data_IF_522043534189
#
_entry.id   IF_522043534189
#
_cell.length_a   1.000
_cell.length_b   1.000
_cell.length_c   1.000
_cell.angle_alpha   90.00
_cell.angle_beta   90.00
_cell.angle_gamma   90.00
#
_symmetry.space_group_name_H-M   'P 1'
#
loop_
_entity.id
_entity.type
_entity.pdbx_description
1 polymer ?
#
# COMPACT_ATOMS: atom_id res chain seq x y z
N UNK A 1 78.60 -40.60 17.51
CA UNK A 1 78.89 -39.55 17.17
C UNK A 1 77.71 -38.99 17.60
N UNK A 2 77.72 -37.80 17.93
CA UNK A 2 76.59 -37.39 18.40
C UNK A 2 76.26 -36.08 17.42
N UNK A 3 74.77 -35.76 17.29
CA UNK A 3 74.42 -34.47 17.89
C UNK A 3 72.90 -34.64 17.44
N UNK A 4 71.89 -34.42 18.96
CA UNK A 4 70.50 -33.65 18.61
C UNK A 4 70.61 -32.58 18.76
N UNK A 5 69.61 -31.78 17.58
CA UNK A 5 69.55 -30.17 17.48
C UNK A 5 68.08 -30.57 17.71
N UNK A 6 67.26 -30.25 18.33
CA UNK A 6 65.76 -29.16 19.33
C UNK A 6 65.92 -27.55 18.91
N UNK A 7 64.82 -27.57 17.98
CA UNK A 7 64.21 -26.27 17.59
C UNK A 7 63.37 -25.86 18.16
N UNK A 8 63.42 -24.60 18.59
CA UNK A 8 62.00 -24.48 19.56
C UNK A 8 61.62 -23.39 18.44
N UNK A 9 60.26 -22.73 18.84
CA UNK A 9 59.43 -21.82 18.24
C UNK A 9 59.45 -21.29 16.72
N UNK A 10 58.32 -21.17 16.63
CA UNK A 10 57.44 -20.01 16.36
C UNK A 10 56.01 -20.55 15.49
N UNK A 11 54.61 -20.09 16.37
CA UNK A 11 53.18 -20.61 16.10
C UNK A 11 53.30 -18.90 15.57
N UNK A 12 53.24 -18.77 14.12
CA UNK A 12 52.83 -17.37 13.86
C UNK A 12 51.11 -17.57 13.93
N UNK A 13 50.37 -17.02 14.94
CA UNK A 13 49.23 -16.26 15.41
C UNK A 13 48.63 -15.52 14.02
N UNK A 14 48.39 -16.08 12.99
CA UNK A 14 47.80 -15.00 11.80
C UNK A 14 46.88 -14.57 12.81
N UNK A 15 46.73 -13.19 12.81
CA UNK A 15 45.59 -12.57 13.02
C UNK A 15 44.64 -11.50 12.25
N UNK A 16 43.75 -12.46 11.70
CA UNK A 16 42.94 -12.17 10.68
C UNK A 16 42.29 -10.56 10.58
N UNK A 17 42.45 -9.77 9.87
CA UNK A 17 42.01 -8.65 10.48
C UNK A 17 40.07 -8.75 9.57
N UNK A 18 39.67 -8.88 10.90
CA UNK A 18 38.05 -9.16 10.95
C UNK A 18 37.44 -7.74 10.35
N UNK A 19 38.05 -7.66 8.87
CA UNK A 19 37.43 -6.44 7.62
C UNK A 19 35.86 -6.28 8.65
N UNK A 20 35.31 -5.61 9.64
CA UNK A 20 33.77 -5.25 9.66
C UNK A 20 33.48 -4.01 8.83
N UNK A 21 33.40 -4.16 7.28
CA UNK A 21 32.33 -3.48 6.97
C UNK A 21 31.15 -3.07 7.60
N UNK A 22 31.58 -2.14 8.46
CA UNK A 22 30.25 -1.15 8.42
C UNK A 22 29.53 -0.83 7.12
N UNK A 23 28.68 -1.63 6.66
CA UNK A 23 28.03 -1.36 5.68
C UNK A 23 27.19 -0.42 5.48
N UNK A 24 27.49 0.67 4.91
CA UNK A 24 26.94 1.93 4.99
C UNK A 24 26.30 1.12 3.61
N UNK A 25 24.67 1.36 3.64
CA UNK A 25 24.25 1.32 2.65
C UNK A 25 24.19 1.90 1.42
N UNK A 26 24.48 1.36 -0.34
CA UNK A 26 25.10 2.27 -0.83
C UNK A 26 23.58 3.53 -0.81
N UNK A 27 24.13 4.68 -1.20
CA UNK A 27 23.53 6.05 -1.16
C UNK A 27 22.20 5.65 -2.82
N UNK A 28 21.43 5.80 -2.39
CA UNK A 28 20.23 5.96 -4.30
C UNK A 28 19.67 6.69 -4.60
N UNK A 29 19.60 7.90 -3.92
CA UNK A 29 19.29 9.22 -4.23
C UNK A 29 19.47 9.35 -6.08
N UNK A 30 19.99 8.97 -6.43
CA UNK A 30 20.25 9.65 -7.96
C UNK A 30 19.32 8.20 -8.47
N UNK A 31 19.00 7.05 -8.07
CA UNK A 31 17.82 6.16 -8.56
C UNK A 31 15.78 6.97 -8.36
N UNK A 32 16.29 7.34 -6.76
CA UNK A 32 14.94 8.29 -6.80
C UNK A 32 14.57 9.30 -7.62
N UNK A 33 15.80 10.56 -8.01
CA UNK A 33 15.74 11.02 -9.03
C UNK A 33 14.91 10.94 -10.03
N UNK A 34 15.55 9.50 -10.57
CA UNK A 34 15.44 8.88 -11.78
C UNK A 34 13.60 8.53 -11.88
N UNK A 35 13.56 8.20 -11.11
CA UNK A 35 11.94 7.37 -10.51
C UNK A 35 11.12 8.57 -10.53
N UNK A 36 11.18 9.68 -10.03
CA UNK A 36 10.50 11.34 -10.19
C UNK A 36 10.58 11.84 -11.81
N UNK A 37 11.84 11.89 -12.42
CA UNK A 37 11.58 12.00 -13.61
C UNK A 37 10.80 11.47 -14.84
N UNK A 38 11.14 10.03 -14.15
CA UNK A 38 10.28 9.16 -15.56
C UNK A 38 8.71 9.56 -14.79
N UNK A 39 7.97 8.94 -14.03
CA UNK A 39 7.05 9.13 -13.62
C UNK A 39 6.21 10.35 -13.62
N UNK A 40 6.72 11.78 -13.70
CA UNK A 40 6.36 12.47 -13.63
C UNK A 40 6.42 12.98 -15.64
N UNK A 41 6.79 12.28 -16.92
CA UNK A 41 6.55 12.14 -17.85
C UNK A 41 5.37 11.43 -18.45
N UNK A 42 4.67 10.23 -17.23
CA UNK A 42 3.61 9.65 -17.59
C UNK A 42 2.44 10.40 -17.74
N UNK A 43 1.78 9.76 -18.96
CA UNK A 43 0.03 10.78 -19.18
C UNK A 43 -0.75 10.45 -17.71
N UNK A 44 -1.35 11.30 -17.90
CA UNK A 44 -2.29 11.34 -16.31
C UNK A 44 -1.26 11.53 -14.99
N UNK A 45 -0.47 11.92 -15.23
CA UNK A 45 0.47 11.92 -13.65
C UNK A 45 0.34 13.96 -13.73
N UNK A 46 -0.23 13.77 -12.58
CA UNK A 46 -0.34 15.98 -12.32
C UNK A 46 0.64 15.98 -11.01
N UNK A 47 0.99 15.30 -9.91
CA UNK A 47 1.63 15.30 -9.26
C UNK A 47 2.46 14.50 -8.99
N UNK A 48 3.84 14.32 -9.14
CA UNK A 48 4.74 13.09 -8.38
C UNK A 48 5.89 13.31 -7.55
N UNK A 49 5.70 12.84 -5.82
CA UNK A 49 6.35 12.78 -4.99
C UNK A 49 6.99 11.27 -5.07
N UNK A 50 8.50 11.49 -4.78
CA UNK A 50 9.01 10.29 -4.47
C UNK A 50 10.13 10.74 -3.24
N UNK A 51 10.01 10.42 -2.42
CA UNK A 51 10.41 10.46 -0.92
C UNK A 51 11.45 8.92 -1.01
N UNK A 52 12.89 9.43 -0.55
CA UNK A 52 13.98 8.48 -0.45
C UNK A 52 14.67 8.99 1.10
N UNK A 53 14.93 7.67 1.74
CA UNK A 53 15.52 7.54 2.89
C UNK A 53 16.75 6.44 3.48
N UNK A 54 17.75 7.16 3.29
CA UNK A 54 18.70 6.10 3.72
C UNK A 54 18.70 5.86 5.05
N UNK A 55 18.38 4.99 5.73
CA UNK A 55 18.75 4.81 7.31
C UNK A 55 19.34 3.55 7.79
N UNK A 56 19.95 4.23 9.21
CA UNK A 56 21.20 2.78 8.97
C UNK A 56 20.75 1.62 9.47
N UNK A 57 19.38 1.64 10.07
CA UNK A 57 18.67 -0.03 10.55
C UNK A 57 18.05 -0.23 9.52
N UNK A 58 17.48 0.19 8.46
CA UNK A 58 16.59 -0.57 7.49
C UNK A 58 17.07 -0.21 5.88
N UNK A 59 17.84 0.13 5.39
CA UNK A 59 19.02 0.94 4.37
C UNK A 59 17.49 1.71 3.62
N UNK A 60 18.57 2.01 2.67
CA UNK A 60 17.37 2.66 1.50
C UNK A 60 16.11 2.66 1.23
N UNK A 61 14.75 3.20 1.94
CA UNK A 61 13.39 2.97 1.73
C UNK A 61 13.35 4.22 0.80
N UNK A 62 12.33 3.83 0.04
CA UNK A 62 11.64 4.75 -1.27
C UNK A 62 9.68 4.81 -1.04
N UNK A 63 9.24 6.04 -0.80
CA UNK A 63 7.84 6.41 -0.88
C UNK A 63 7.63 7.04 -2.26
N UNK A 64 6.48 6.32 -3.13
CA UNK A 64 6.25 7.17 -4.00
C UNK A 64 4.86 7.58 -4.08
N UNK A 65 4.73 8.84 -4.34
CA UNK A 65 3.16 9.58 -4.35
C UNK A 65 2.74 10.05 -5.65
N UNK A 66 1.79 9.92 -6.46
CA UNK A 66 1.13 10.02 -8.18
C UNK A 66 -0.19 10.56 -7.50
N UNK A 67 -0.31 11.58 -8.05
CA UNK A 67 -1.58 12.60 -8.43
C UNK A 67 -2.04 11.98 -9.97
N UNK A 68 -3.11 11.26 -10.13
CA UNK A 68 -3.60 10.91 -11.23
C UNK A 68 -5.09 10.93 -11.13
N UNK A 69 -5.97 11.98 -10.08
CA UNK A 69 -7.04 11.90 -10.72
C UNK A 69 -8.28 12.30 -12.25
N UNK A 70 -7.18 13.24 -13.18
CA UNK A 70 -7.85 12.80 -13.74
C UNK A 70 -7.17 12.03 -15.53
N UNK A 71 -7.15 11.29 -14.54
CA UNK A 71 -5.84 9.78 -15.46
C UNK A 71 -6.83 8.78 -15.96
N UNK A 72 -6.57 8.25 -16.85
CA UNK A 72 -7.63 6.82 -17.68
C UNK A 72 -7.04 6.08 -16.54
N UNK A 73 -8.08 4.91 -16.84
CA UNK A 73 -7.65 3.45 -15.74
C UNK A 73 -6.42 2.77 -16.51
N UNK A 74 -6.51 3.38 -17.43
CA UNK A 74 -5.21 2.24 -18.75
C UNK A 74 -3.91 3.05 -18.24
N UNK A 75 -4.00 4.45 -18.00
CA UNK A 75 -2.78 5.25 -17.63
C UNK A 75 -2.19 5.27 -16.05
N UNK A 76 -3.43 5.11 -14.98
CA UNK A 76 -3.26 4.59 -13.74
C UNK A 76 -2.00 2.86 -14.28
N UNK A 77 -2.82 1.90 -14.45
CA UNK A 77 -2.38 0.72 -14.72
C UNK A 77 -1.07 1.25 -15.31
N UNK A 78 -0.79 1.73 -16.38
CA UNK A 78 0.43 1.42 -16.82
C UNK A 78 1.47 2.44 -15.64
N UNK A 79 0.94 3.69 -15.50
CA UNK A 79 1.65 4.26 -13.99
C UNK A 79 2.06 3.00 -12.85
N UNK A 80 1.31 2.06 -12.60
CA UNK A 80 1.29 1.37 -11.72
C UNK A 80 2.69 0.30 -12.45
N UNK A 81 2.48 -0.15 -13.27
CA UNK A 81 3.67 -0.66 -13.88
C UNK A 81 4.60 -0.12 -14.23
N UNK A 82 5.14 0.92 -14.17
CA UNK A 82 6.21 1.81 -14.63
C UNK A 82 6.95 1.84 -13.11
N UNK A 83 6.20 2.03 -12.09
CA UNK A 83 6.99 1.43 -10.97
C UNK A 83 7.15 0.64 -10.52
N UNK A 84 6.75 -0.32 -10.63
CA UNK A 84 7.43 -1.86 -10.34
C UNK A 84 8.51 -1.92 -11.13
N UNK A 85 8.53 -1.27 -12.80
CA UNK A 85 10.16 -1.93 -13.46
C UNK A 85 10.82 -0.78 -12.87
N UNK A 86 10.66 0.47 -12.18
CA UNK A 86 11.64 1.29 -11.71
C UNK A 86 12.21 0.99 -10.45
N UNK A 87 11.67 0.44 -9.32
CA UNK A 87 11.38 0.24 -8.24
C UNK A 87 12.93 -0.85 -8.15
N UNK A 88 13.31 -1.80 -8.92
CA UNK A 88 14.48 -2.90 -8.79
C UNK A 88 15.31 -2.89 -7.81
N UNK A 89 15.91 -1.34 -7.56
CA UNK A 89 16.70 -1.08 -6.83
C UNK A 89 16.95 -1.10 -5.55
N UNK A 90 15.87 -1.32 -4.59
CA UNK A 90 14.94 -1.08 -3.67
C UNK A 90 14.49 -2.17 -3.26
N UNK A 91 14.33 -3.76 -3.93
CA UNK A 91 13.70 -4.85 -3.40
C UNK A 91 13.62 -5.30 -2.35
N UNK A 92 15.43 -5.13 -1.74
CA UNK A 92 15.51 -5.41 -0.42
C UNK A 92 15.35 -4.88 0.68
N UNK A 93 14.74 -3.87 0.09
CA UNK A 93 13.63 -2.78 1.23
C UNK A 93 12.71 -2.01 1.23
N UNK A 94 12.10 -1.47 2.27
CA UNK A 94 11.09 -0.92 2.67
C UNK A 94 10.16 -0.12 1.15
N UNK A 95 9.36 -0.32 0.37
CA UNK A 95 8.69 0.31 -0.59
C UNK A 95 7.23 0.64 0.13
N UNK A 96 6.92 2.00 -0.71
CA UNK A 96 5.16 2.18 -0.51
C UNK A 96 5.17 3.29 -1.64
N UNK A 97 4.00 2.74 -2.20
CA UNK A 97 3.21 3.54 -3.07
C UNK A 97 1.68 3.81 -3.11
N UNK A 98 0.98 5.49 -3.06
CA UNK A 98 0.17 5.89 -2.97
C UNK A 98 -0.04 6.16 -4.38
N UNK A 99 -1.34 6.32 -4.65
CA UNK A 99 -1.87 6.80 -6.13
C UNK A 99 -3.05 7.12 -5.69
N UNK A 100 -3.16 8.52 -6.13
CA UNK A 100 -4.50 9.40 -6.21
C UNK A 100 -5.43 9.14 -7.42
N UNK A 101 -6.37 8.26 -7.16
CA UNK A 101 -6.89 8.40 -8.29
C UNK A 101 -8.23 8.89 -8.75
N UNK A 102 -9.09 9.75 -7.16
CA UNK A 102 -9.72 10.61 -7.48
C UNK A 102 -9.59 11.66 -6.69
N UNK A 103 -10.04 12.97 -6.38
CA UNK A 103 -10.25 13.62 -4.91
C UNK A 103 -10.32 12.93 -3.74
N UNK A 104 -9.11 12.83 -2.86
CA UNK A 104 -9.27 11.97 -1.55
C UNK A 104 -9.38 10.93 -1.56
N UNK A 105 -8.91 10.30 -2.50
CA UNK A 105 -9.36 8.38 -2.95
C UNK A 105 -8.15 7.66 -3.29
N UNK A 106 -7.54 6.96 -2.54
CA UNK A 106 -6.29 6.68 -2.84
C UNK A 106 -5.88 5.17 -3.01
N UNK A 107 -5.26 4.68 -4.07
CA UNK A 107 -4.63 3.62 -4.04
C UNK A 107 -3.28 3.48 -2.83
N UNK A 108 -2.99 2.02 -2.02
CA UNK A 108 -1.76 2.08 -1.42
C UNK A 108 -1.60 0.99 -1.20
N UNK A 109 -0.20 0.75 -1.49
CA UNK A 109 0.99 -0.79 -1.60
C UNK A 109 1.87 -0.51 -0.83
N UNK A 110 2.04 -1.44 0.52
CA UNK A 110 2.84 -1.14 1.41
C UNK A 110 4.25 -2.70 1.00
N UNK A 111 4.08 -2.84 -0.23
CA UNK A 111 4.84 -3.12 -0.82
C UNK A 111 4.97 -3.28 -2.86
N UNK A 112 5.87 -4.47 -3.00
CA UNK A 112 6.37 -4.12 -4.40
C UNK A 112 4.69 -4.35 -5.40
N UNK A 113 4.48 -3.19 -6.60
CA UNK A 113 3.48 -3.52 -7.52
C UNK A 113 3.62 -4.70 -8.47
N UNK A 114 3.01 -5.70 -8.62
CA UNK A 114 3.12 -6.67 -9.49
C UNK A 114 3.96 -7.95 -8.36
N UNK A 115 4.25 -8.22 -7.60
CA UNK A 115 4.42 -8.96 -6.55
C UNK A 115 3.00 -9.01 -5.47
N UNK A 116 2.70 -8.74 -5.07
CA UNK A 116 1.68 -7.99 -4.22
C UNK A 116 0.48 -8.16 -5.08
N UNK A 117 -0.41 -7.64 -6.23
CA UNK A 117 -0.94 -7.06 -6.74
C UNK A 117 -0.42 -6.48 -8.57
N UNK A 118 -1.36 -7.86 -9.58
CA UNK A 118 -1.13 -7.32 -10.88
C UNK A 118 -1.51 -6.42 -11.20
N UNK A 119 -0.84 -5.50 -12.08
CA UNK A 119 -0.75 -4.22 -12.81
C UNK A 119 -2.34 -4.09 -13.57
N UNK A 120 -2.92 -5.00 -13.79
CA UNK A 120 -4.54 -5.17 -14.61
C UNK A 120 -5.18 -4.86 -13.10
N UNK A 121 -5.19 -5.34 -12.43
CA UNK A 121 -5.95 -5.14 -10.84
C UNK A 121 -5.94 -3.50 -10.44
N UNK A 122 -4.68 -2.83 -10.56
CA UNK A 122 -4.46 -1.59 -9.72
C UNK A 122 -5.68 -0.90 -10.83
N UNK A 123 -5.90 -0.78 -12.34
CA UNK A 123 -6.47 -0.09 -13.04
C UNK A 123 -7.95 -0.19 -12.74
N UNK A 124 -8.47 -1.67 -12.31
CA UNK A 124 -10.08 -2.56 -11.66
C UNK A 124 -9.78 -1.40 -10.43
N UNK A 125 -8.93 -1.45 -9.38
CA UNK A 125 -9.67 -1.14 -8.53
C UNK A 125 -9.89 0.41 -8.63
N UNK A 126 -8.87 0.99 -8.99
CA UNK A 126 -8.99 2.39 -9.89
C UNK A 126 -10.68 2.96 -10.29
N UNK A 127 -10.90 1.92 -10.91
CA UNK A 127 -12.39 2.10 -11.76
C UNK A 127 -13.52 1.76 -10.82
N UNK A 128 -13.31 1.08 -9.57
CA UNK A 128 -14.13 0.71 -8.69
C UNK A 128 -14.05 1.75 -7.75
N UNK A 129 -13.09 2.18 -7.26
CA UNK A 129 -13.23 3.63 -5.87
C UNK A 129 -13.47 4.51 -6.79
N UNK A 130 -13.59 5.25 -8.57
CA UNK A 130 -14.23 5.70 -9.01
C UNK A 130 -15.74 5.73 -8.88
N UNK A 131 -15.60 4.62 -9.38
CA UNK A 131 -17.68 4.11 -9.42
C UNK A 131 -17.99 4.32 -8.24
N UNK A 132 -17.61 3.82 -6.74
CA UNK A 132 -17.84 4.15 -5.66
C UNK A 132 -18.05 5.60 -4.84
N UNK A 133 -17.04 6.20 -5.28
CA UNK A 133 -17.02 7.61 -4.60
C UNK A 133 -17.92 8.46 -4.76
N UNK A 134 -18.83 8.51 -5.84
CA UNK A 134 -19.97 9.82 -5.46
C UNK A 134 -20.91 9.02 -4.58
N UNK A 135 -20.86 8.17 -4.16
CA UNK A 135 -21.89 7.52 -3.07
C UNK A 135 -22.08 7.20 -1.83
N UNK A 136 -20.61 7.78 -1.50
CA UNK A 136 -20.24 8.12 0.02
C UNK A 136 -20.02 9.19 0.66
N UNK A 137 -20.36 8.99 1.97
CA UNK A 137 -20.05 10.39 2.52
C UNK A 137 -18.74 10.23 3.29
N UNK A 138 -18.03 9.48 3.55
CA UNK A 138 -16.23 9.50 3.82
C UNK A 138 -15.57 10.64 3.03
N UNK A 139 -14.90 11.46 3.91
CA UNK A 139 -13.93 12.33 3.52
C UNK A 139 -13.28 11.90 2.83
N UNK A 140 -12.42 10.97 2.98
CA UNK A 140 -11.07 10.01 2.62
C UNK A 140 -11.66 8.66 2.47
N UNK A 141 -11.17 8.06 1.16
CA UNK A 141 -11.38 6.69 0.52
C UNK A 141 -9.64 5.92 0.26
N UNK A 142 -10.16 4.89 0.95
CA UNK A 142 -8.13 4.07 0.64
C UNK A 142 -8.46 2.54 0.31
N UNK A 143 -8.00 2.72 -0.60
CA UNK A 143 -7.58 0.77 -0.82
C UNK A 143 -6.57 0.17 -0.84
N UNK A 144 -6.36 -0.14 0.39
CA UNK A 144 -4.93 -0.26 1.04
C UNK A 144 -4.67 -1.67 0.48
N UNK A 145 -3.05 -2.16 0.49
CA UNK A 145 -2.41 -3.71 0.07
C UNK A 145 -1.46 -3.40 1.05
N UNK A 146 -1.39 -4.73 2.17
CA UNK A 146 -0.28 -4.94 3.08
C UNK A 146 -0.60 -6.56 3.36
N UNK A 147 0.67 -6.92 3.72
CA UNK A 147 1.29 -8.05 4.10
C UNK A 147 0.14 -9.33 3.83
N UNK A 148 -0.12 -9.16 2.23
CA UNK A 148 -0.71 -10.21 1.57
C UNK A 148 -2.81 -10.04 1.92
N UNK A 149 -2.82 -8.95 2.76
CA UNK A 149 -4.02 -8.09 2.93
C UNK A 149 -4.21 -6.91 1.66
N UNK A 150 -5.74 -7.18 1.39
CA UNK A 150 -6.06 -6.01 1.08
C UNK A 150 -7.17 -5.53 1.93
N UNK A 151 -7.79 -4.15 1.79
CA UNK A 151 -8.57 -3.50 2.52
C UNK A 151 -9.05 -2.30 1.85
N UNK A 152 -10.40 -2.02 1.92
CA UNK A 152 -11.03 -0.67 1.76
C UNK A 152 -11.43 -0.02 3.26
N UNK A 153 -10.77 1.13 3.18
CA UNK A 153 -10.97 1.87 4.02
C UNK A 153 -12.05 3.40 3.64
N UNK A 154 -12.93 3.50 4.57
CA UNK A 154 -13.90 4.83 4.14
C UNK A 154 -13.82 5.64 5.74
N UNK A 155 -13.10 6.25 5.90
CA UNK A 155 -12.52 7.55 7.03
C UNK A 155 -13.94 8.55 7.07
N UNK A 156 -13.90 8.55 8.53
CA UNK A 156 -14.80 10.18 8.63
C UNK A 156 -16.28 10.60 8.15
N UNK A 157 -17.15 8.67 7.78
CA UNK A 157 -18.17 8.43 7.05
C UNK A 157 -19.22 9.53 7.89
N UNK A 158 -20.22 10.33 7.36
CA UNK A 158 -21.26 10.92 8.00
C UNK A 158 -22.22 9.72 8.06
N UNK A 159 -22.42 9.17 7.18
CA UNK A 159 -23.31 8.21 6.57
C UNK A 159 -22.49 6.50 7.10
N UNK A 160 -22.21 6.09 7.84
CA UNK A 160 -21.47 4.55 7.94
C UNK A 160 -22.03 3.46 7.28
N UNK A 161 -23.22 3.09 7.71
CA UNK A 161 -24.24 2.36 7.41
C UNK A 161 -24.79 2.55 5.66
N UNK A 162 -24.31 3.47 5.00
CA UNK A 162 -25.06 3.78 3.64
C UNK A 162 -23.79 3.87 3.01
N UNK A 163 -22.59 4.45 3.74
CA UNK A 163 -21.17 3.78 2.77
C UNK A 163 -20.71 2.65 2.97
N UNK A 164 -21.22 1.65 4.26
CA UNK A 164 -20.86 0.29 3.80
C UNK A 164 -21.63 -0.42 2.95
N UNK A 165 -23.12 -0.09 2.69
CA UNK A 165 -23.93 -0.35 2.13
C UNK A 165 -23.47 -0.17 0.30
N UNK A 166 -22.88 0.99 -0.02
CA UNK A 166 -22.27 1.45 -1.59
C UNK A 166 -21.32 0.82 -1.82
N UNK A 167 -20.60 0.43 -0.62
CA UNK A 167 -19.23 -0.55 -0.82
C UNK A 167 -19.43 -1.99 -1.20
N UNK A 168 -20.69 -3.07 -0.91
CA UNK A 168 -20.92 -4.20 -0.80
C UNK A 168 -21.90 -4.26 -2.14
N UNK A 169 -22.30 -3.06 -2.31
CA UNK A 169 -23.08 -2.73 -3.98
C UNK A 169 -22.40 -2.64 -5.15
N UNK A 170 -20.95 -2.62 -4.48
CA UNK A 170 -20.07 -1.87 -5.83
C UNK A 170 -19.24 -3.17 -6.40
N UNK A 171 -19.44 -4.28 -5.53
CA UNK A 171 -18.69 -6.03 -5.46
C UNK A 171 -16.54 -4.63 -5.40
N UNK A 172 -16.11 -5.29 -4.49
CA UNK A 172 -15.40 -5.14 -4.01
C UNK A 172 -14.16 -6.08 -4.02
N UNK A 173 -14.22 -6.96 -5.66
CA UNK A 173 -13.64 -8.36 -5.56
C UNK A 173 -11.70 -7.90 -5.15
N UNK A 174 -11.14 -8.88 -4.79
CA UNK A 174 -10.16 -8.80 -4.46
C UNK A 174 -9.82 -7.82 -3.15
N UNK A 175 -10.67 -7.72 -2.51
CA UNK A 175 -10.70 -7.20 -1.29
C UNK A 175 -10.44 -8.20 -0.11
N UNK A 176 -10.39 -8.55 1.03
CA UNK A 176 -9.99 -9.11 2.00
C UNK A 176 -10.63 -8.26 3.27
N UNK A 177 -11.56 -7.21 3.00
CA UNK A 177 -11.98 -6.61 4.01
C UNK A 177 -12.38 -4.84 3.71
N UNK A 178 -13.67 -4.76 4.08
CA UNK A 178 -13.76 -3.22 4.35
C UNK A 178 -13.94 -2.73 5.87
N UNK A 179 -13.64 -1.48 5.86
CA UNK A 179 -13.48 -0.80 6.88
C UNK A 179 -14.39 0.41 6.54
N UNK A 180 -15.32 1.46 7.84
CA UNK A 180 -15.84 2.16 7.83
C UNK A 180 -15.79 2.95 8.89
N UNK A 181 -15.21 4.02 9.26
CA UNK A 181 -15.42 4.33 10.45
C UNK A 181 -16.18 6.08 10.55
N UNK A 182 -16.60 5.49 11.13
CA UNK A 182 -17.91 7.31 11.66
C UNK A 182 -16.94 8.63 11.86
N UNK A 183 -17.48 9.25 11.21
CA UNK A 183 -17.03 10.85 11.42
C UNK A 183 -17.29 11.65 13.07
N UNK A 184 -18.27 10.76 13.58
CA UNK A 184 -18.87 10.85 15.37
C UNK A 184 -18.65 9.65 15.59
N UNK A 185 -17.85 8.71 16.03
CA UNK A 185 -17.84 7.36 16.83
C UNK A 185 -18.74 7.68 17.88
N UNK A 186 -19.00 8.77 18.73
CA UNK A 186 -19.61 8.63 20.11
C UNK A 186 -20.69 8.57 19.81
N UNK A 187 -21.85 9.06 18.48
CA UNK A 187 -23.04 8.73 17.89
C UNK A 187 -23.66 7.74 16.49
N UNK A 188 -22.16 7.15 16.05
CA UNK A 188 -22.27 6.48 14.93
C UNK A 188 -21.40 5.17 15.07
N UNK A 189 -22.14 4.16 14.99
CA UNK A 189 -21.16 2.81 15.21
C UNK A 189 -20.28 2.93 13.93
N UNK A 190 -18.84 2.42 14.00
CA UNK A 190 -18.40 1.82 12.90
C UNK A 190 -18.27 0.24 12.00
N UNK A 191 -17.96 0.02 11.02
CA UNK A 191 -18.24 -1.02 10.18
C UNK A 191 -16.46 -1.76 10.12
N UNK A 192 -16.62 -2.99 10.47
CA UNK A 192 -15.54 -4.09 9.85
C UNK A 192 -15.89 -4.97 9.44
N UNK A 193 -16.03 -5.78 8.00
CA UNK A 193 -16.59 -6.33 7.81
C UNK A 193 -15.12 -7.59 6.70
N UNK A 194 -15.60 -8.81 7.14
CA UNK A 194 -14.67 -9.72 6.06
C UNK A 194 -14.95 -10.15 5.14
N UNK A 195 -13.72 -10.13 3.90
CA UNK A 195 -14.52 -10.25 2.69
C UNK A 195 -14.07 -11.74 2.07
N UNK A 196 -14.50 -12.17 1.13
CA UNK A 196 -15.81 -12.48 0.73
C UNK A 196 -16.97 -12.66 1.42
N UNK A 197 -18.02 -12.27 1.09
CA UNK A 197 -19.12 -12.77 2.09
C UNK A 197 -19.75 -13.32 1.07
N UNK A 198 -20.65 -14.37 1.91
CA UNK A 198 -21.89 -15.65 1.15
C UNK A 198 -22.72 -14.66 0.85
N UNK A 199 -23.95 -15.22 0.19
CA UNK A 199 -24.92 -14.04 -0.67
C UNK A 199 -25.99 -14.28 1.40
N UNK A 200 -26.06 -15.77 1.83
CA UNK A 200 -26.33 -15.09 3.12
C UNK A 200 -26.23 -14.30 4.32
N UNK A 201 -24.96 -14.19 3.90
CA UNK A 201 -23.78 -13.13 5.05
C UNK A 201 -24.57 -11.97 4.51
N UNK A 202 -24.18 -11.55 3.04
CA UNK A 202 -24.87 -10.50 2.38
C UNK A 202 -25.83 -9.70 2.46
N UNK A 203 -27.03 -10.61 2.69
CA UNK A 203 -28.35 -10.46 2.89
C UNK A 203 -28.71 -10.40 4.62
N UNK A 204 -28.23 -11.06 5.57
CA UNK A 204 -28.12 -10.70 6.81
C UNK A 204 -28.01 -9.50 7.06
N UNK A 205 -26.48 -8.92 6.41
CA UNK A 205 -25.69 -7.52 6.66
C UNK A 205 -26.65 -6.68 6.21
N UNK A 206 -27.12 -6.70 4.80
CA UNK A 206 -28.24 -5.75 4.59
C UNK A 206 -29.43 -5.58 5.36
N UNK A 207 -29.97 -6.47 5.88
CA UNK A 207 -30.93 -6.09 6.64
C UNK A 207 -30.63 -5.42 8.27
N UNK A 208 -29.45 -5.69 8.35
CA UNK A 208 -28.70 -5.04 9.73
C UNK A 208 -28.55 -3.25 9.25
N UNK A 209 -28.35 -3.09 7.89
CA UNK A 209 -28.16 -1.98 7.32
C UNK A 209 -28.85 -0.92 6.71
N UNK A 210 -30.78 -1.42 6.84
CA UNK A 210 -31.78 -1.10 6.44
C UNK A 210 -32.29 -0.49 8.29
N UNK A 211 -33.10 0.99 7.19
CA UNK A 211 -33.50 1.85 8.62
C UNK A 211 -34.52 0.91 9.36
N UNK A 212 -34.32 0.75 10.84
CA UNK A 212 -34.99 0.15 11.60
C UNK A 212 -37.02 1.40 11.24
N UNK A 213 -37.42 0.94 10.91
CA UNK A 213 -38.82 1.41 11.14
C UNK A 213 -38.79 2.31 11.90
N UNK A 214 -39.37 3.45 12.23
CA UNK A 214 -39.55 4.16 13.16
C UNK A 214 -40.41 3.43 14.32
N UNK A 215 -40.19 3.09 15.78
CA UNK A 215 -41.22 2.76 16.34
C UNK A 215 -42.74 4.00 16.38
N UNK A 216 -43.57 4.10 16.09
CA UNK A 216 -44.87 4.46 16.05
C UNK A 216 -44.74 4.88 17.16
N UNK A 217 -44.36 6.29 17.65
CA UNK A 217 -44.90 6.69 19.19
C UNK A 217 -46.05 6.37 19.02
N UNK A 218 -47.07 5.97 20.14
CA UNK A 218 -48.59 6.11 20.21
C UNK A 218 -49.41 8.02 20.39
#
# INVERSE_FOLDING_TARGET
MRIRRLHLVTAVLAVLPSAVVIGCAADRSADAARIRAELGTMPGVSVVDVGYVNDFENGPNINISLEMPEATEVDIGAAAHRIGELTGSFDDHRRRTEITVAPMTVLKYSADIGEEVAYTDVATEARVLRAIRPRLSASWVRWEHYDGRSRVELWSAATPDQDLRAALDTSLAGATEVYVRSAVPAERGSWEVELPLTDAELSGLLQQLSPVAPINAP
#
